data_IF_333816652233
#
_entry.id   IF_333816652233
#
_cell.length_a   1.000
_cell.length_b   1.000
_cell.length_c   1.000
_cell.angle_alpha   90.00
_cell.angle_beta   90.00
_cell.angle_gamma   90.00
#
_symmetry.space_group_name_H-M   'P 1'
#
loop_
_entity.id
_entity.type
_entity.pdbx_description
1 polymer ?
#
# COMPACT_ATOMS: atom_id res chain seq x y z
N UNK A 1 -65.26 5.80 -14.02
CA UNK A 1 -64.15 5.31 -13.76
C UNK A 1 -62.64 5.91 -14.26
N UNK A 2 -63.07 6.63 -15.59
CA UNK A 2 -61.93 7.65 -16.46
C UNK A 2 -61.05 8.87 -15.60
N UNK A 3 -62.07 9.48 -14.65
CA UNK A 3 -61.76 10.73 -13.91
C UNK A 3 -60.93 10.16 -12.83
N UNK A 4 -61.06 9.14 -12.27
CA UNK A 4 -59.99 8.69 -11.05
C UNK A 4 -58.76 8.05 -11.55
N UNK A 5 -58.66 7.36 -12.67
CA UNK A 5 -57.63 7.03 -13.53
C UNK A 5 -56.79 8.57 -13.60
N UNK A 6 -57.28 9.39 -14.10
CA UNK A 6 -56.38 10.58 -14.34
C UNK A 6 -56.16 11.31 -13.27
N UNK A 7 -56.72 11.41 -11.87
CA UNK A 7 -56.07 11.41 -10.69
C UNK A 7 -55.25 10.44 -10.17
N UNK A 8 -55.07 9.21 -10.18
CA UNK A 8 -54.28 8.71 -9.57
C UNK A 8 -52.93 8.80 -10.95
N UNK A 9 -52.83 8.87 -11.95
CA UNK A 9 -51.93 8.91 -13.14
C UNK A 9 -50.96 10.30 -12.44
N UNK A 10 -51.99 11.79 -12.31
CA UNK A 10 -51.49 12.84 -11.89
C UNK A 10 -51.05 12.81 -10.63
N UNK A 11 -50.94 12.11 -9.46
CA UNK A 11 -50.51 11.83 -8.28
C UNK A 11 -49.26 10.70 -8.55
N UNK A 12 -49.03 9.75 -9.52
CA UNK A 12 -47.78 9.48 -9.72
C UNK A 12 -46.70 10.18 -10.36
N UNK A 13 -47.14 10.91 -11.34
CA UNK A 13 -46.47 11.79 -12.00
C UNK A 13 -45.73 12.92 -11.02
N UNK A 14 -46.57 13.61 -10.35
CA UNK A 14 -45.51 14.77 -9.25
C UNK A 14 -45.35 13.88 -8.05
N UNK A 15 -45.14 12.58 -8.22
CA UNK A 15 -44.49 12.09 -6.94
C UNK A 15 -42.96 12.01 -7.49
N UNK A 16 -42.97 11.18 -9.13
CA UNK A 16 -41.39 11.15 -9.67
C UNK A 16 -41.04 12.23 -9.91
N UNK A 17 -41.25 13.63 -10.03
CA UNK A 17 -40.35 14.76 -9.99
C UNK A 17 -40.03 15.56 -9.27
N UNK A 18 -39.88 14.51 -7.72
CA UNK A 18 -39.35 15.24 -6.45
C UNK A 18 -38.33 14.44 -6.03
N UNK A 19 -37.98 13.58 -6.83
CA UNK A 19 -36.26 13.17 -6.94
C UNK A 19 -34.75 13.64 -7.24
N UNK A 20 -34.96 14.60 -7.58
CA UNK A 20 -33.41 15.12 -8.04
C UNK A 20 -33.82 16.25 -7.20
N UNK A 21 -33.74 16.19 -6.15
CA UNK A 21 -32.89 17.22 -4.86
C UNK A 21 -31.74 17.12 -4.84
N UNK A 22 -31.50 18.23 -5.05
CA UNK A 22 -29.80 18.33 -5.44
C UNK A 22 -29.41 18.39 -4.19
N UNK A 23 -28.57 17.48 -3.13
CA UNK A 23 -28.17 17.69 -1.89
C UNK A 23 -27.08 18.79 -1.90
N UNK A 24 -27.67 19.72 -1.33
CA UNK A 24 -26.42 21.10 -0.95
C UNK A 24 -25.46 20.45 0.28
N UNK A 25 -25.06 19.68 -0.29
CA UNK A 25 -23.87 19.21 0.55
C UNK A 25 -23.75 20.87 1.02
N UNK A 26 -23.66 21.39 2.52
CA UNK A 26 -22.68 22.35 3.04
C UNK A 26 -21.95 22.24 2.87
N UNK A 27 -20.31 22.43 2.36
CA UNK A 27 -19.48 22.70 2.39
C UNK A 27 -18.61 22.22 3.78
N UNK A 28 -18.76 21.20 4.48
CA UNK A 28 -18.08 21.13 5.95
C UNK A 28 -16.96 21.46 5.70
N UNK A 29 -17.03 22.68 6.44
CA UNK A 29 -15.66 23.60 6.41
C UNK A 29 -14.65 22.41 7.67
N UNK A 30 -13.78 22.34 6.91
CA UNK A 30 -12.64 21.41 7.11
C UNK A 30 -12.12 21.59 8.38
N UNK A 31 -12.72 21.09 9.49
CA UNK A 31 -12.59 21.84 11.34
C UNK A 31 -10.67 22.28 10.69
N UNK A 32 -10.45 23.56 10.88
CA UNK A 32 -8.96 23.72 11.20
C UNK A 32 -8.42 22.91 11.90
N UNK A 33 -7.07 22.16 11.48
CA UNK A 33 -6.17 20.87 11.41
C UNK A 33 -6.32 21.44 13.27
N UNK A 34 -6.56 20.51 14.19
CA UNK A 34 -6.58 20.69 15.56
C UNK A 34 -4.92 21.17 15.73
N UNK A 35 -4.69 22.21 16.29
CA UNK A 35 -3.75 23.34 16.40
C UNK A 35 -2.64 22.02 17.55
N UNK A 36 -1.74 21.69 16.59
CA UNK A 36 -1.62 20.94 17.86
C UNK A 36 -0.29 21.49 18.56
N UNK A 37 -1.32 21.42 19.60
CA UNK A 37 -0.68 22.02 21.15
C UNK A 37 0.33 20.58 21.48
N UNK A 38 1.05 20.28 20.12
CA UNK A 38 2.31 19.72 20.64
C UNK A 38 3.05 20.81 20.34
N UNK A 39 3.52 21.13 21.77
CA UNK A 39 4.97 22.03 22.00
C UNK A 39 5.87 20.67 21.97
N UNK A 40 6.24 20.68 19.89
CA UNK A 40 7.48 20.12 19.44
C UNK A 40 8.85 21.21 19.83
N UNK A 41 9.52 20.60 20.48
CA UNK A 41 10.73 20.96 20.70
C UNK A 41 11.29 21.42 18.78
N UNK A 42 11.95 22.57 18.89
CA UNK A 42 12.13 23.30 17.59
C UNK A 42 12.85 21.96 17.12
N UNK A 43 12.42 21.45 16.31
CA UNK A 43 13.32 20.16 15.00
C UNK A 43 14.52 20.56 15.27
N UNK A 44 15.64 20.11 16.26
CA UNK A 44 16.98 20.01 16.01
C UNK A 44 17.72 19.60 14.47
N UNK A 45 19.01 19.94 14.43
CA UNK A 45 19.43 19.44 13.00
C UNK A 45 18.75 17.87 12.84
N UNK A 46 18.44 17.52 11.85
CA UNK A 46 18.12 16.36 11.46
C UNK A 46 19.15 15.44 12.23
N UNK A 47 18.27 14.61 12.88
CA UNK A 47 18.76 13.43 14.03
C UNK A 47 19.70 12.78 12.62
N UNK A 48 21.40 12.95 13.30
CA UNK A 48 22.12 12.09 12.92
C UNK A 48 22.20 10.67 13.54
N UNK A 49 21.71 9.73 12.53
CA UNK A 49 21.77 8.53 12.65
C UNK A 49 23.12 8.16 13.52
N UNK A 50 22.93 7.68 14.63
CA UNK A 50 24.02 6.74 15.45
C UNK A 50 24.87 5.99 14.87
N UNK A 51 26.52 6.82 14.47
CA UNK A 51 27.37 5.60 14.25
C UNK A 51 27.53 4.48 14.23
N UNK A 52 26.85 4.11 15.61
CA UNK A 52 26.77 2.53 16.09
C UNK A 52 25.66 1.76 15.28
N UNK A 53 25.00 2.56 14.78
CA UNK A 53 23.57 1.88 14.18
C UNK A 53 23.77 1.41 12.74
N UNK A 54 25.47 1.21 12.46
CA UNK A 54 25.66 0.95 10.88
C UNK A 54 25.50 -0.07 11.11
N UNK A 55 24.63 -0.71 10.27
CA UNK A 55 24.81 -2.31 9.98
C UNK A 55 26.01 -2.75 9.79
N UNK A 56 26.53 -3.98 10.89
CA UNK A 56 28.08 -5.27 10.28
C UNK A 56 27.54 -5.55 8.67
N UNK A 57 28.19 -4.09 7.95
CA UNK A 57 28.54 -4.68 5.95
C UNK A 57 29.05 -6.09 6.16
N UNK A 58 28.19 -7.06 4.97
CA UNK A 58 28.21 -8.07 4.84
C UNK A 58 29.77 -7.86 4.10
N UNK A 59 31.17 -8.97 4.41
CA UNK A 59 32.29 -8.60 4.47
C UNK A 59 32.42 -9.27 3.17
N UNK A 60 33.24 -8.80 1.77
CA UNK A 60 33.63 -9.28 0.57
C UNK A 60 33.47 -10.59 0.37
N UNK A 61 33.94 -11.84 1.53
CA UNK A 61 33.78 -13.15 1.11
C UNK A 61 31.99 -13.71 1.38
N UNK A 62 31.46 -12.92 1.79
CA UNK A 62 30.07 -12.93 2.03
C UNK A 62 28.99 -12.64 0.89
N UNK A 63 30.01 -11.16 0.19
CA UNK A 63 28.93 -11.06 -0.92
C UNK A 63 29.59 -11.80 -1.84
N UNK A 64 30.76 -12.28 -2.39
CA UNK A 64 31.26 -13.78 -3.22
C UNK A 64 30.53 -15.11 -3.34
N UNK A 65 30.05 -15.31 -1.78
CA UNK A 65 29.59 -15.93 -1.70
C UNK A 65 27.93 -16.13 -1.90
N UNK A 66 27.12 -15.52 -1.75
CA UNK A 66 26.02 -14.96 -2.26
C UNK A 66 25.87 -15.04 -3.54
N UNK A 67 26.76 -14.31 -4.56
CA UNK A 67 26.72 -14.23 -5.49
C UNK A 67 27.03 -15.65 -6.60
N UNK A 68 27.69 -16.62 -5.83
CA UNK A 68 27.59 -18.13 -6.26
C UNK A 68 26.50 -18.89 -6.18
N UNK A 69 24.98 -18.80 -5.04
CA UNK A 69 24.44 -19.58 -5.16
C UNK A 69 23.74 -19.40 -6.37
N UNK A 70 22.52 -20.29 -6.45
CA UNK A 70 21.45 -20.69 -7.60
C UNK A 70 20.23 -19.24 -6.88
N UNK A 71 19.84 -19.34 -7.87
CA UNK A 71 18.51 -18.20 -7.67
C UNK A 71 17.06 -19.19 -6.93
N UNK A 72 17.13 -18.47 -5.73
CA UNK A 72 16.30 -19.47 -4.61
C UNK A 72 16.94 -20.18 -3.75
N UNK A 73 18.32 -20.52 -4.04
CA UNK A 73 19.33 -21.54 -2.77
C UNK A 73 19.18 -21.81 -2.19
N UNK A 74 18.58 -20.70 -1.00
CA UNK A 74 18.20 -20.30 0.56
C UNK A 74 16.80 -20.38 0.63
N UNK A 75 15.87 -20.40 0.03
CA UNK A 75 14.55 -20.80 0.22
C UNK A 75 14.09 -22.64 0.61
N UNK A 76 13.33 -22.37 1.75
CA UNK A 76 13.05 -23.78 2.30
C UNK A 76 11.49 -23.59 2.08
N UNK A 77 10.59 -24.62 1.57
CA UNK A 77 9.51 -24.63 1.65
C UNK A 77 9.13 -25.09 3.37
N UNK A 78 7.66 -24.11 3.52
CA UNK A 78 7.41 -23.76 5.09
C UNK A 78 5.76 -24.24 4.93
N UNK A 79 5.30 -24.57 5.97
CA UNK A 79 3.82 -24.42 6.32
C UNK A 79 3.19 -22.86 6.50
N UNK A 80 1.85 -22.90 6.02
CA UNK A 80 1.12 -21.49 6.77
C UNK A 80 1.05 -21.52 8.05
N UNK A 81 1.24 -22.23 8.80
CA UNK A 81 0.98 -22.72 10.16
C UNK A 81 2.31 -21.96 10.66
N UNK A 82 3.49 -22.22 10.11
CA UNK A 82 4.62 -21.62 10.87
C UNK A 82 5.17 -20.19 10.83
N UNK A 83 4.19 -19.57 10.45
CA UNK A 83 4.06 -17.83 10.32
C UNK A 83 3.70 -17.27 11.60
N UNK A 84 4.25 -17.42 12.61
CA UNK A 84 4.10 -16.49 13.69
C UNK A 84 3.27 -15.15 13.80
N UNK A 85 2.06 -15.45 14.07
CA UNK A 85 0.96 -13.68 14.07
C UNK A 85 0.13 -13.92 13.60
N UNK A 86 0.27 -14.64 12.12
CA UNK A 86 -0.82 -14.53 10.65
C UNK A 86 -2.13 -14.73 11.38
N UNK A 87 -2.56 -15.44 12.05
CA UNK A 87 -3.74 -15.52 12.33
C UNK A 87 -4.61 -14.98 13.10
N UNK A 88 -3.46 -13.96 13.89
CA UNK A 88 -4.44 -12.86 14.62
C UNK A 88 -4.23 -11.68 13.81
N UNK A 89 -3.49 -11.96 12.67
CA UNK A 89 -3.55 -10.41 12.18
C UNK A 89 -4.76 -9.70 11.07
N UNK A 90 -5.18 -8.12 11.16
CA UNK A 90 -5.84 -7.91 10.19
C UNK A 90 -5.44 -8.15 8.78
N UNK A 91 -5.86 -9.13 7.90
CA UNK A 91 -4.86 -9.46 6.57
C UNK A 91 -6.00 -8.78 5.84
N UNK A 92 -7.42 -8.01 6.01
CA UNK A 92 -8.01 -7.27 5.24
C UNK A 92 -7.43 -5.71 4.35
N UNK A 93 -6.37 -4.97 5.49
CA UNK A 93 -5.87 -4.10 5.36
C UNK A 93 -4.64 -3.88 4.64
N UNK A 94 -4.25 -5.46 4.68
CA UNK A 94 -3.51 -5.41 3.29
C UNK A 94 -3.73 -5.97 1.85
N UNK A 95 -5.25 -5.97 1.72
CA UNK A 95 -5.69 -5.99 0.79
C UNK A 95 -5.68 -4.87 -0.47
N UNK A 96 -5.46 -4.04 -0.43
CA UNK A 96 -5.17 -2.94 -1.51
C UNK A 96 -3.94 -2.53 -1.82
N UNK A 97 -3.27 -3.04 -1.11
CA UNK A 97 -2.11 -3.36 -1.27
C UNK A 97 -1.51 -3.93 -2.06
N UNK A 98 -1.78 -5.35 -2.14
CA UNK A 98 -2.02 -6.27 -2.70
C UNK A 98 -2.91 -6.22 -4.00
N UNK A 99 -3.89 -5.29 -3.95
CA UNK A 99 -4.97 -5.08 -5.50
C UNK A 99 -3.78 -4.24 -6.39
N UNK A 100 -2.75 -3.43 -5.88
CA UNK A 100 -2.17 -2.46 -6.67
C UNK A 100 -0.89 -3.26 -7.51
N UNK A 101 -0.41 -3.91 -6.62
CA UNK A 101 0.68 -5.22 -7.33
C UNK A 101 -0.33 -6.21 -8.40
N UNK A 102 -1.40 -6.38 -8.51
CA UNK A 102 -1.74 -7.16 -9.33
C UNK A 102 -2.40 -6.07 -10.92
N UNK A 103 -2.66 -4.58 -10.42
CA UNK A 103 -2.72 -3.95 -11.76
C UNK A 103 -1.27 -4.15 -12.82
N UNK A 104 -0.53 -4.56 -12.30
CA UNK A 104 0.55 -4.70 -13.70
C UNK A 104 0.87 -5.91 -13.19
N UNK A 105 0.97 -6.96 -12.02
CA UNK A 105 1.87 -8.15 -12.38
C UNK A 105 0.94 -9.51 -13.25
N UNK A 106 -0.30 -8.81 -13.04
CA UNK A 106 -1.68 -10.14 -14.29
C UNK A 106 -0.89 -10.31 -15.18
N UNK A 107 -0.28 -9.05 -16.12
CA UNK A 107 0.20 -9.26 -17.22
C UNK A 107 1.67 -10.30 -17.49
N UNK A 108 2.00 -10.76 -16.14
CA UNK A 108 3.00 -11.42 -16.30
C UNK A 108 2.07 -13.08 -16.37
N UNK A 109 2.95 -13.91 -17.26
CA UNK A 109 1.72 -15.40 -16.84
C UNK A 109 1.93 -16.38 -15.73
N UNK A 110 3.54 -16.06 -14.64
CA UNK A 110 3.23 -16.55 -13.68
C UNK A 110 1.95 -16.20 -12.66
N UNK A 111 1.88 -14.43 -12.73
CA UNK A 111 0.78 -13.86 -12.02
C UNK A 111 -0.55 -13.97 -11.97
N UNK A 112 -0.67 -14.29 -13.69
CA UNK A 112 -2.26 -14.14 -14.00
C UNK A 112 -3.43 -14.97 -13.11
N UNK A 113 -3.24 -16.42 -13.22
CA UNK A 113 -4.44 -17.10 -12.44
C UNK A 113 -4.32 -16.31 -10.67
N UNK A 114 -3.16 -16.13 -9.82
CA UNK A 114 -3.31 -15.61 -8.70
C UNK A 114 -3.94 -14.34 -8.78
N UNK A 115 -3.39 -13.46 -9.81
CA UNK A 115 -4.23 -11.78 -9.88
C UNK A 115 -5.85 -11.76 -10.45
N UNK A 116 -6.01 -12.88 -11.22
CA UNK A 116 -7.42 -13.24 -12.05
C UNK A 116 -8.19 -13.08 -10.91
N UNK A 117 -8.12 -14.48 -9.86
CA UNK A 117 -8.43 -14.86 -8.64
C UNK A 117 -9.05 -14.00 -7.90
N UNK A 118 -7.58 -13.13 -7.67
CA UNK A 118 -7.87 -11.37 -6.60
C UNK A 118 -8.87 -10.61 -7.29
N UNK A 119 -9.15 -10.36 -8.43
CA UNK A 119 -9.75 -9.62 -9.16
C UNK A 119 -11.27 -10.32 -8.82
N UNK A 120 -11.54 -10.99 -9.01
CA UNK A 120 -13.00 -11.74 -8.56
C UNK A 120 -13.04 -12.28 -6.99
N UNK A 121 -12.26 -12.05 -6.41
CA UNK A 121 -12.71 -12.09 -5.00
C UNK A 121 -12.71 -10.00 -4.34
N UNK A 122 -11.93 -9.43 -4.91
CA UNK A 122 -12.31 -8.05 -4.83
C UNK A 122 -13.43 -7.48 -5.09
N UNK A 123 -14.39 -8.19 -6.38
CA UNK A 123 -15.83 -8.32 -7.13
C UNK A 123 -16.85 -8.19 -5.91
N UNK A 124 -16.69 -9.41 -5.76
CA UNK A 124 -17.63 -10.41 -4.77
C UNK A 124 -17.99 -9.66 -3.24
N UNK A 125 -16.50 -9.26 -2.91
CA UNK A 125 -16.79 -8.53 -1.51
C UNK A 125 -16.36 -6.94 -1.34
N UNK A 126 -17.11 -6.13 -2.51
CA UNK A 126 -16.67 -4.78 -3.03
C UNK A 126 -15.82 -4.19 -2.12
N UNK A 127 -14.70 -4.95 -2.74
CA UNK A 127 -13.37 -4.23 -2.68
C UNK A 127 -12.60 -4.47 -0.92
N UNK A 128 -13.47 -5.31 -0.14
CA UNK A 128 -13.32 -5.43 0.75
C UNK A 128 -13.56 -6.73 1.77
N UNK A 129 -12.70 -7.40 1.07
CA UNK A 129 -12.63 -9.19 1.73
C UNK A 129 -12.53 -8.81 3.45
N UNK A 130 -13.01 -10.25 4.27
CA UNK A 130 -12.36 -10.12 5.32
C UNK A 130 -11.56 -11.08 5.47
N UNK A 131 -10.85 -11.03 7.04
CA UNK A 131 -9.33 -11.66 7.16
C UNK A 131 -9.51 -13.25 6.81
N UNK A 132 -10.21 -13.45 7.17
CA UNK A 132 -9.90 -15.19 6.58
C UNK A 132 -10.29 -15.72 5.30
N UNK A 133 -11.07 -14.59 3.90
CA UNK A 133 -11.23 -14.51 3.02
C UNK A 133 -10.14 -14.75 1.68
N UNK A 134 -9.61 -13.59 2.94
CA UNK A 134 -7.98 -12.87 2.31
C UNK A 134 -6.78 -14.71 2.54
N UNK A 135 -7.22 -14.63 3.71
CA UNK A 135 -6.23 -15.81 4.19
C UNK A 135 -6.53 -16.88 3.18
N UNK A 136 -7.41 -17.51 2.74
CA UNK A 136 -7.92 -18.47 2.32
C UNK A 136 -7.33 -18.58 0.61
N UNK A 137 -7.44 -17.29 0.17
CA UNK A 137 -6.61 -16.96 -0.73
C UNK A 137 -5.32 -17.09 -1.18
N UNK A 138 -4.36 -16.39 -0.26
CA UNK A 138 -3.34 -16.85 -0.36
C UNK A 138 -2.81 -18.36 0.27
N UNK A 139 -3.83 -19.03 0.85
CA UNK A 139 -3.13 -20.39 0.86
C UNK A 139 -3.48 -21.07 -0.07
N UNK A 140 -4.09 -20.81 -1.09
CA UNK A 140 -4.71 -21.56 -2.29
C UNK A 140 -3.96 -20.95 -3.17
N UNK A 141 -3.42 -19.86 -3.55
CA UNK A 141 -2.85 -19.60 -4.81
C UNK A 141 -0.74 -19.35 -4.53
N UNK A 142 -0.54 -19.55 -3.06
CA UNK A 142 1.02 -19.28 -2.91
C UNK A 142 1.18 -20.33 -2.40
N UNK A 143 2.49 -20.94 -1.82
CA UNK A 143 3.81 -21.53 -0.77
C UNK A 143 4.26 -20.71 -0.39
N UNK A 144 3.95 -21.11 0.91
CA UNK A 144 5.19 -20.46 1.40
C UNK A 144 6.60 -20.93 1.74
N UNK A 145 7.82 -20.14 1.62
CA UNK A 145 9.01 -20.52 1.95
C UNK A 145 9.78 -19.84 2.89
N UNK A 146 10.27 -20.64 3.89
CA UNK A 146 11.22 -19.89 4.84
C UNK A 146 12.64 -19.67 4.18
N UNK A 147 13.12 -18.08 4.31
CA UNK A 147 14.61 -17.95 3.96
C UNK A 147 15.60 -17.90 5.05
N UNK A 148 17.11 -18.62 4.84
CA UNK A 148 17.85 -18.65 5.82
C UNK A 148 18.91 -17.56 5.02
N UNK A 149 20.08 -16.73 5.93
CA UNK A 149 20.81 -16.20 5.43
C UNK A 149 22.44 -17.57 5.08
N UNK A 150 22.99 -16.67 4.12
CA UNK A 150 24.33 -17.65 4.15
C UNK A 150 25.03 -18.49 4.92
N UNK A 151 24.68 -17.88 5.88
CA UNK A 151 25.67 -18.38 7.40
C UNK A 151 24.30 -19.27 8.26
N UNK A 152 23.73 -19.75 7.56
CA UNK A 152 22.46 -20.16 8.07
C UNK A 152 21.89 -20.04 8.96
N UNK A 153 21.75 -18.22 9.75
CA UNK A 153 21.09 -18.55 10.33
C UNK A 153 19.95 -17.73 10.05
N UNK A 154 19.14 -17.82 10.56
CA UNK A 154 17.23 -17.08 10.31
C UNK A 154 16.86 -16.01 11.13
N UNK A 155 17.85 -15.03 11.40
CA UNK A 155 17.66 -13.72 12.03
C UNK A 155 17.92 -12.58 10.86
N UNK A 156 17.08 -11.48 10.55
CA UNK A 156 17.45 -10.52 9.93
C UNK A 156 17.29 -9.08 11.03
N UNK A 157 17.69 -7.84 10.20
CA UNK A 157 17.34 -6.73 10.41
C UNK A 157 15.88 -6.13 9.39
N UNK A 158 15.00 -5.67 10.50
CA UNK A 158 13.78 -5.56 9.63
C UNK A 158 14.29 -3.30 10.04
N UNK A 159 14.45 -2.93 8.70
CA UNK A 159 14.25 -1.31 8.81
C UNK A 159 13.27 -0.36 8.21
N UNK A 160 13.13 0.36 8.60
CA UNK A 160 11.51 1.43 8.23
C UNK A 160 12.42 2.54 6.94
N UNK A 161 11.55 2.78 5.93
CA UNK A 161 11.47 4.13 5.14
C UNK A 161 10.22 5.18 4.84
N UNK A 162 10.31 6.16 5.27
CA UNK A 162 9.30 6.81 4.86
C UNK A 162 9.11 7.96 3.71
N UNK A 163 8.39 8.37 3.71
CA UNK A 163 8.43 9.66 2.63
C UNK A 163 8.15 10.87 3.05
N UNK A 164 8.92 11.32 2.53
CA UNK A 164 8.85 13.17 3.63
C UNK A 164 8.06 13.85 2.65
N UNK A 165 6.85 14.71 3.26
CA UNK A 165 6.43 15.88 3.13
C UNK A 165 6.84 17.39 3.03
N UNK A 166 7.30 17.55 1.79
CA UNK A 166 7.84 19.18 2.42
C UNK A 166 7.02 20.03 2.01
N UNK A 167 7.12 21.22 2.23
CA UNK A 167 6.38 22.70 1.96
C UNK A 167 7.29 23.36 0.84
N UNK A 168 7.31 23.27 -0.26
CA UNK A 168 8.22 23.99 -1.47
C UNK A 168 7.11 25.17 -2.38
N UNK A 169 7.87 25.65 -3.30
CA UNK A 169 7.58 26.79 -4.16
C UNK A 169 7.95 26.15 -5.74
N UNK A 170 7.19 26.59 -6.91
CA UNK A 170 7.55 26.44 -8.21
C UNK A 170 8.51 27.53 -8.51
N UNK A 171 8.53 28.99 -7.40
CA UNK A 171 9.63 29.94 -8.11
C UNK A 171 10.06 30.07 -6.94
N UNK A 172 11.71 30.26 -7.10
CA UNK A 172 13.06 30.22 -6.06
C UNK A 172 12.45 31.63 -5.14
N UNK A 173 12.82 31.74 -3.96
CA UNK A 173 12.61 33.13 -3.19
C UNK A 173 13.52 32.57 -1.90
N UNK A 174 13.85 34.22 -1.54
CA UNK A 174 14.67 33.29 -0.27
C UNK A 174 14.25 32.88 1.30
N UNK A 175 12.83 32.43 1.09
CA UNK A 175 12.00 31.24 2.18
C UNK A 175 12.07 29.62 1.29
N UNK A 176 12.07 30.14 -0.29
CA UNK A 176 12.76 28.36 -0.69
C UNK A 176 13.70 28.36 -2.00
N UNK A 177 14.89 28.42 -1.25
CA UNK A 177 16.38 28.97 -1.90
C UNK A 177 16.61 27.41 -2.55
N UNK A 178 16.69 25.96 -2.42
CA UNK A 178 17.08 25.53 -2.31
C UNK A 178 15.82 24.84 -3.42
N UNK A 179 16.74 24.83 -4.72
CA UNK A 179 15.72 23.84 -6.17
C UNK A 179 15.71 22.62 -5.70
N UNK A 180 15.24 20.99 -6.68
CA UNK A 180 14.61 20.21 -6.14
C UNK A 180 15.32 19.53 -8.25
N UNK A 181 16.41 18.73 -8.83
CA UNK A 181 16.46 19.01 -9.93
C UNK A 181 15.92 17.52 -10.16
N UNK A 182 15.55 17.58 -11.65
CA UNK A 182 15.11 16.28 -12.82
C UNK A 182 16.51 16.08 -12.88
N UNK A 183 16.55 14.54 -13.72
CA UNK A 183 17.36 14.03 -14.16
C UNK A 183 18.18 14.52 -15.26
N UNK A 184 19.05 15.50 -15.58
CA UNK A 184 19.94 15.99 -16.39
C UNK A 184 20.02 15.31 -18.07
N UNK A 185 20.10 16.09 -18.91
CA UNK A 185 19.55 15.21 -20.26
C UNK A 185 21.27 14.59 -20.73
N UNK A 186 22.26 15.45 -19.82
CA UNK A 186 23.73 14.61 -19.99
C UNK A 186 23.89 13.85 -19.16
N UNK A 187 23.11 13.20 -18.34
CA UNK A 187 23.34 12.09 -17.16
C UNK A 187 23.27 10.72 -18.09
N UNK A 188 24.79 10.37 -17.68
CA UNK A 188 25.26 9.12 -18.46
C UNK A 188 25.07 8.17 -17.42
N UNK A 189 24.48 7.01 -18.16
CA UNK A 189 24.31 5.44 -17.67
C UNK A 189 25.71 4.23 -17.91
N UNK A 190 26.22 3.94 -17.41
CA UNK A 190 27.52 3.06 -18.34
C UNK A 190 27.03 1.93 -17.56
#
# INVERSE_FOLDING_TARGET
MRKIAHHTLLVLLTLLMMACANKSIKPVAVPAPPQAKCDCPALGAPVQVPASSKPVEATADQQKQLAKLPDYGLLQMADWNDIDGLQVDNLSLAWPAWMQSCSTLINKPVWKSACTAAQKLNNETASKPQTQAVLNYFQEYFSVYKTSNVDGSEQGLITGYYQPLLKGSRTKSAKYPNPLYAAPDDLITV
#
